data_IF_757631889778
#
_entry.id   IF_757631889778
#
_cell.length_a   1.000
_cell.length_b   1.000
_cell.length_c   1.000
_cell.angle_alpha   90.00
_cell.angle_beta   90.00
_cell.angle_gamma   90.00
#
_symmetry.space_group_name_H-M   'P 1'
#
loop_
_entity.id
_entity.type
_entity.pdbx_description
1 polymer ?
#
# COMPACT_ATOMS: atom_id res chain seq x y z
N UNK A 1 7.39 4.48 20.25
CA UNK A 1 6.04 4.94 19.52
C UNK A 1 5.24 3.63 19.40
N UNK A 2 4.10 3.48 20.80
CA UNK A 2 3.33 2.46 20.63
C UNK A 2 2.50 2.76 19.42
N UNK A 3 2.32 1.95 18.76
CA UNK A 3 1.25 1.74 17.52
C UNK A 3 0.09 1.05 17.87
N UNK A 4 -0.63 1.69 17.58
CA UNK A 4 -2.38 1.06 18.05
C UNK A 4 -2.46 0.17 17.46
N UNK A 5 -3.04 -1.41 18.21
CA UNK A 5 -3.68 -2.83 17.49
C UNK A 5 -4.48 -2.05 16.17
N UNK A 6 -4.36 -3.26 15.33
CA UNK A 6 -5.12 -3.43 14.24
C UNK A 6 -6.62 -3.93 14.86
N UNK A 7 -7.75 -3.24 14.76
CA UNK A 7 -9.16 -3.42 15.08
C UNK A 7 -10.03 -3.35 13.36
N UNK A 8 -10.97 -4.85 14.11
CA UNK A 8 -11.79 -4.78 13.13
C UNK A 8 -12.93 -3.94 12.60
N UNK A 9 -13.25 -3.72 11.32
CA UNK A 9 -13.95 -2.57 10.92
C UNK A 9 -13.10 -1.42 10.10
N UNK A 10 -12.13 -0.94 11.09
CA UNK A 10 -11.24 0.05 10.86
C UNK A 10 -10.23 0.01 9.70
N UNK A 11 -10.22 1.16 9.19
CA UNK A 11 -9.04 1.66 7.60
C UNK A 11 -7.91 2.03 8.44
N UNK A 12 -6.48 1.44 7.66
CA UNK A 12 -5.34 1.27 8.20
C UNK A 12 -4.54 1.97 6.36
N UNK A 13 -3.67 2.60 6.61
CA UNK A 13 -2.24 2.71 5.64
C UNK A 13 -1.21 1.84 6.56
N UNK A 14 -0.78 1.36 5.42
CA UNK A 14 -0.11 -0.15 5.81
C UNK A 14 1.34 0.54 5.19
N UNK A 15 2.70 0.30 5.90
CA UNK A 15 3.79 0.39 5.08
C UNK A 15 5.01 0.03 5.86
N UNK A 16 5.82 -0.16 5.19
CA UNK A 16 7.36 -0.94 5.79
C UNK A 16 8.16 -0.64 4.69
N UNK A 17 9.50 -1.32 5.02
CA UNK A 17 10.76 -0.90 4.13
C UNK A 17 11.64 -1.84 4.53
N UNK A 18 12.97 -1.48 3.69
CA UNK A 18 13.82 -2.70 3.78
C UNK A 18 14.76 -2.44 5.23
N UNK A 19 15.18 -3.19 5.16
CA UNK A 19 16.17 -3.07 6.29
C UNK A 19 17.59 -2.56 5.61
N UNK A 20 18.22 -1.09 6.38
CA UNK A 20 19.29 -0.69 5.71
C UNK A 20 18.98 0.35 4.19
N UNK A 21 17.65 0.43 4.21
CA UNK A 21 17.16 0.90 3.08
C UNK A 21 17.29 0.17 1.93
N UNK A 22 17.50 -1.14 2.24
CA UNK A 22 17.85 -2.50 0.99
C UNK A 22 16.52 -2.72 0.21
N UNK A 23 16.43 -2.74 -1.12
CA UNK A 23 15.91 -2.95 -2.11
C UNK A 23 14.73 -4.07 -1.75
N UNK A 24 13.69 -4.05 -1.68
CA UNK A 24 12.80 -5.31 -1.22
C UNK A 24 12.43 -5.79 -2.48
N UNK A 25 12.64 -5.15 -3.68
CA UNK A 25 12.21 -5.36 -4.71
C UNK A 25 13.10 -5.33 -6.05
N UNK A 26 13.97 -6.19 -6.60
CA UNK A 26 15.44 -5.81 -7.29
C UNK A 26 14.67 -6.43 -9.08
N UNK A 27 13.65 -7.07 -9.09
CA UNK A 27 13.08 -7.48 -10.49
C UNK A 27 11.89 -7.63 -10.51
N UNK A 28 10.89 -7.66 -11.71
CA UNK A 28 9.62 -7.70 -11.98
C UNK A 28 8.68 -8.40 -11.13
N UNK A 29 9.49 -9.88 -11.08
CA UNK A 29 9.14 -10.75 -10.53
C UNK A 29 8.64 -10.99 -8.90
N UNK A 30 9.18 -10.00 -8.40
CA UNK A 30 9.37 -9.91 -6.65
C UNK A 30 8.06 -9.11 -6.25
N UNK A 31 7.89 -7.95 -7.24
CA UNK A 31 6.44 -6.89 -7.23
C UNK A 31 5.24 -7.88 -7.04
N UNK A 32 5.48 -8.95 -8.21
CA UNK A 32 4.17 -9.74 -8.68
C UNK A 32 3.86 -10.94 -7.59
N UNK A 33 5.16 -11.73 -7.04
CA UNK A 33 5.12 -12.09 -6.02
C UNK A 33 4.85 -11.66 -4.63
N UNK A 34 5.24 -10.34 -4.10
CA UNK A 34 4.84 -10.17 -3.43
C UNK A 34 3.20 -9.55 -3.32
N UNK A 35 2.24 -9.13 -4.62
CA UNK A 35 0.86 -9.26 -4.85
C UNK A 35 0.38 -10.11 -4.36
N UNK A 36 1.03 -11.41 -5.10
CA UNK A 36 0.48 -12.32 -4.69
C UNK A 36 0.33 -12.96 -3.51
N UNK A 37 1.56 -12.68 -2.55
CA UNK A 37 0.99 -13.43 -1.11
C UNK A 37 0.66 -12.50 -0.55
N UNK A 38 -0.26 -11.02 -0.86
CA UNK A 38 -0.45 -9.79 -0.02
C UNK A 38 -2.40 -10.63 -0.11
N UNK A 39 -2.55 -10.64 -1.67
CA UNK A 39 -4.04 -11.52 -1.66
C UNK A 39 -3.92 -12.42 -0.80
N UNK A 40 -2.93 -13.55 -0.68
CA UNK A 40 -3.62 -14.40 -0.20
C UNK A 40 -3.65 -14.58 1.33
N UNK A 41 -2.48 -13.87 2.11
CA UNK A 41 -2.41 -13.59 3.04
C UNK A 41 -3.40 -12.44 3.99
N UNK A 42 -3.66 -11.56 3.13
CA UNK A 42 -4.35 -10.53 3.41
C UNK A 42 -5.84 -10.29 3.04
N UNK A 43 -6.41 -10.82 2.20
CA UNK A 43 -7.64 -11.10 1.73
C UNK A 43 -8.46 -11.92 2.71
N UNK A 44 -8.63 -13.22 3.25
CA UNK A 44 -9.24 -13.37 4.37
C UNK A 44 -9.41 -12.42 5.26
N UNK A 45 -8.57 -12.04 5.79
CA UNK A 45 -8.51 -10.74 6.86
C UNK A 45 -9.06 -8.96 6.31
N UNK A 46 -8.68 -9.03 5.32
CA UNK A 46 -9.15 -7.78 4.98
C UNK A 46 -9.08 -6.95 3.49
N UNK A 47 -10.50 -6.16 3.00
CA UNK A 47 -10.09 -5.76 1.96
C UNK A 47 -8.89 -4.44 1.43
N UNK A 48 -8.91 -4.66 0.06
CA UNK A 48 -7.39 -3.58 -0.07
C UNK A 48 -8.33 -2.80 -1.04
N UNK A 49 -7.69 -1.85 -0.62
CA UNK A 49 -8.61 -0.50 -1.64
C UNK A 49 -7.36 -0.04 -2.50
N UNK A 50 -5.88 0.63 -2.17
CA UNK A 50 -4.67 0.69 -3.25
C UNK A 50 -3.90 0.41 -2.39
N UNK A 51 -2.50 0.73 -3.69
CA UNK A 51 -1.24 -0.15 -3.02
C UNK A 51 0.02 0.73 -3.69
N UNK A 52 1.22 0.60 -3.72
CA UNK A 52 1.95 1.30 -4.45
C UNK A 52 3.61 0.75 -3.70
N UNK A 53 4.13 0.00 -4.44
CA UNK A 53 5.74 -0.98 -4.46
C UNK A 53 6.83 -0.01 -4.77
N UNK A 54 7.67 0.75 -4.17
CA UNK A 54 8.81 1.04 -4.56
C UNK A 54 9.90 0.05 -4.16
N UNK A 55 11.11 0.34 -5.23
CA UNK A 55 12.17 -0.66 -5.18
C UNK A 55 12.74 -1.18 -3.65
N UNK A 56 12.60 0.05 -2.51
CA UNK A 56 13.43 -0.55 -1.27
C UNK A 56 11.56 -0.12 0.35
N UNK A 57 10.59 0.07 0.08
CA UNK A 57 9.55 0.22 0.43
C UNK A 57 8.30 -0.18 0.24
N UNK A 58 6.79 -0.14 0.91
CA UNK A 58 5.83 -0.15 -0.13
C UNK A 58 4.26 0.69 0.87
N UNK A 59 3.26 0.72 0.41
CA UNK A 59 2.21 1.52 0.73
C UNK A 59 1.20 0.65 0.54
N UNK A 60 0.31 0.32 1.39
CA UNK A 60 -1.33 -0.50 1.47
C UNK A 60 -2.42 0.32 1.97
N UNK A 61 -3.15 0.81 1.38
CA UNK A 61 -4.73 1.10 1.96
C UNK A 61 -5.26 -0.07 2.43
N UNK A 62 -5.95 -0.56 3.11
CA UNK A 62 -6.86 -1.53 3.91
C UNK A 62 -7.75 -1.58 4.80
N UNK A 63 -8.84 -2.03 4.72
CA UNK A 63 -9.88 -2.52 5.81
C UNK A 63 -9.80 -3.63 6.44
N UNK A 64 -9.43 -3.37 7.42
CA UNK A 64 -10.09 -4.82 8.54
C UNK A 64 -11.20 -5.51 8.47
N UNK A 65 -11.52 -6.26 8.29
CA UNK A 65 -13.24 -6.99 7.97
C UNK A 65 -13.70 -7.07 9.58
N UNK A 66 -15.14 -6.79 9.68
CA UNK A 66 -14.94 -6.78 11.10
C UNK A 66 -15.82 -8.37 11.48
N UNK A 67 -15.23 -9.56 11.54
CA UNK A 67 -15.45 -10.70 11.66
C UNK A 67 -14.52 -11.39 12.32
N UNK A 68 -12.77 -10.31 12.14
CA UNK A 68 -11.48 -10.84 12.37
C UNK A 68 -11.20 -10.44 13.48
N UNK A 69 -10.41 -12.21 13.61
CA UNK A 69 -9.78 -12.45 14.78
C UNK A 69 -9.14 -11.27 15.22
N UNK A 70 -8.29 -10.71 16.54
CA UNK A 70 -7.31 -9.83 16.92
C UNK A 70 -6.15 -11.02 16.49
N UNK A 71 -5.81 -12.46 16.77
CA UNK A 71 -4.85 -13.21 16.53
C UNK A 71 -4.75 -13.34 15.25
N UNK A 72 -5.79 -13.65 14.55
CA UNK A 72 -5.97 -13.97 12.96
C UNK A 72 -4.91 -12.94 12.17
N UNK A 73 -5.44 -11.75 12.57
CA UNK A 73 -5.14 -10.62 11.84
C UNK A 73 -3.75 -10.33 11.82
N UNK A 74 -3.19 -10.32 13.73
CA UNK A 74 -1.58 -10.26 13.55
C UNK A 74 -0.59 -11.53 13.23
N UNK A 75 -1.12 -12.68 13.10
CA UNK A 75 -0.58 -13.48 11.89
C UNK A 75 -1.06 -13.65 10.81
N UNK A 76 -1.43 -13.02 9.93
CA UNK A 76 -2.13 -12.60 8.72
C UNK A 76 -0.65 -12.04 8.08
N UNK A 77 -0.45 -10.72 8.65
CA UNK A 77 0.58 -9.74 8.53
C UNK A 77 1.93 -10.51 8.58
N UNK A 78 2.03 -10.99 9.49
CA UNK A 78 3.83 -11.98 10.05
C UNK A 78 3.53 -12.87 8.57
N UNK A 79 2.82 -13.48 8.20
CA UNK A 79 2.93 -14.71 7.70
C UNK A 79 3.25 -13.88 5.76
N UNK A 80 2.29 -12.73 5.64
CA UNK A 80 2.79 -12.01 4.63
C UNK A 80 4.38 -11.76 4.69
N UNK A 81 4.86 -11.15 5.45
CA UNK A 81 5.95 -10.27 5.49
C UNK A 81 7.42 -11.60 5.68
N UNK A 82 6.87 -12.72 6.40
CA UNK A 82 7.95 -13.77 6.23
C UNK A 82 8.15 -14.35 5.33
N UNK A 83 7.12 -15.25 4.38
CA UNK A 83 6.53 -15.44 3.54
C UNK A 83 7.79 -15.01 2.77
N UNK A 84 7.59 -13.88 2.20
CA UNK A 84 8.12 -13.10 1.45
C UNK A 84 9.37 -12.40 1.64
N UNK A 85 10.09 -12.51 2.70
CA UNK A 85 11.25 -12.58 3.42
C UNK A 85 12.10 -13.92 2.75
N UNK A 86 11.04 -15.29 2.93
CA UNK A 86 12.05 -16.33 3.10
C UNK A 86 12.14 -16.69 1.70
N UNK A 87 11.33 -16.28 0.83
CA UNK A 87 11.63 -16.51 -0.58
C UNK A 87 12.55 -15.67 -1.36
N UNK A 88 12.41 -14.14 -0.74
CA UNK A 88 13.75 -13.49 -1.34
C UNK A 88 15.13 -13.91 -0.86
N UNK A 89 15.03 -14.50 0.50
CA UNK A 89 16.40 -14.88 1.29
C UNK A 89 17.07 -15.90 0.45
N UNK A 90 16.19 -16.94 -0.24
CA UNK A 90 16.35 -18.18 -0.58
C UNK A 90 16.80 -17.39 -2.41
N UNK A 91 16.01 -16.75 -2.85
CA UNK A 91 16.39 -16.28 -4.48
C UNK A 91 17.69 -15.65 -4.69
N UNK A 92 18.32 -15.35 -3.65
CA UNK A 92 19.40 -14.09 -3.53
C UNK A 92 20.45 -14.07 -2.75
N UNK A 93 20.43 -15.65 -2.38
CA UNK A 93 21.15 -15.82 -1.19
C UNK A 93 21.19 -15.05 -0.04
N UNK A 94 20.57 -14.69 0.53
CA UNK A 94 20.87 -13.50 2.01
C UNK A 94 20.14 -13.90 2.77
N UNK A 95 20.79 -13.61 4.00
CA UNK A 95 19.99 -13.91 5.35
C UNK A 95 19.14 -12.94 6.50
N UNK A 96 18.82 -13.16 7.13
CA UNK A 96 18.17 -11.89 8.58
C UNK A 96 16.99 -11.75 8.16
N UNK A 97 16.52 -10.47 8.62
CA UNK A 97 15.27 -9.53 8.42
C UNK A 97 15.63 -8.97 7.05
N UNK A 98 14.50 -8.72 5.97
CA UNK A 98 14.52 -8.21 4.94
C UNK A 98 13.29 -6.79 5.29
N UNK A 99 12.69 -6.89 6.18
CA UNK A 99 12.01 -5.55 6.53
C UNK A 99 12.45 -5.11 7.70
N UNK A 100 12.32 -3.72 7.83
CA UNK A 100 12.43 -2.88 9.62
C UNK A 100 11.63 -3.72 10.46
N UNK A 101 12.27 -3.63 11.30
CA UNK A 101 11.61 -4.17 12.77
C UNK A 101 10.06 -3.72 12.80
N UNK A 102 8.62 -4.55 12.86
CA UNK A 102 7.14 -3.69 13.12
C UNK A 102 6.87 -2.48 11.82
N UNK A 103 6.09 -3.14 11.02
CA UNK A 103 5.41 -2.36 9.51
C UNK A 103 4.93 -1.45 10.56
N UNK A 104 4.74 -0.14 9.58
CA UNK A 104 4.11 1.30 9.96
C UNK A 104 2.86 1.21 9.92
N UNK A 105 1.69 1.62 10.28
CA UNK A 105 0.07 1.67 10.54
C UNK A 105 -0.43 2.76 10.78
N UNK A 106 -1.39 3.74 9.87
CA UNK A 106 -1.71 4.82 10.75
C UNK A 106 -3.32 4.68 10.33
N UNK A 107 -4.02 4.74 11.35
CA UNK A 107 -5.42 5.20 11.91
C UNK A 107 -5.74 5.89 10.58
N UNK A 108 -6.82 5.51 9.50
CA UNK A 108 -7.72 6.14 8.70
C UNK A 108 -9.20 6.49 9.04
N UNK A 109 -9.03 8.05 9.64
CA UNK A 109 -11.13 7.74 10.71
C UNK A 109 -11.46 8.81 9.60
N UNK A 110 -11.29 9.35 8.27
CA UNK A 110 -12.37 10.51 7.86
C UNK A 110 -12.12 10.50 6.64
N UNK A 111 -13.30 10.99 6.20
CA UNK A 111 -13.80 10.77 4.61
C UNK A 111 -12.91 11.71 3.75
N UNK A 112 -12.42 12.69 4.19
CA UNK A 112 -11.83 13.51 3.37
C UNK A 112 -9.78 12.62 3.21
N UNK A 113 -9.99 11.94 4.31
CA UNK A 113 -8.78 11.26 4.73
C UNK A 113 -8.36 10.53 3.51
N UNK A 114 -9.46 9.77 2.84
CA UNK A 114 -9.02 8.85 2.03
C UNK A 114 -8.79 9.06 0.57
N UNK A 115 -9.42 10.08 -0.03
CA UNK A 115 -9.29 10.51 -0.87
C UNK A 115 -7.50 11.22 -1.01
N UNK A 116 -6.97 11.65 0.01
CA UNK A 116 -5.76 12.30 -0.13
C UNK A 116 -4.62 11.18 0.69
N UNK A 117 -4.78 10.02 0.95
CA UNK A 117 -4.49 8.90 1.14
C UNK A 117 -4.10 8.22 0.59
N UNK A 118 -5.55 8.03 -0.40
CA UNK A 118 -5.52 6.93 -1.93
C UNK A 118 -3.96 7.61 -2.86
N UNK A 119 -4.07 9.11 -2.96
CA UNK A 119 -3.40 9.85 -3.89
C UNK A 119 -2.04 9.66 -3.72
N UNK A 120 -1.60 10.11 -2.10
CA UNK A 120 -0.39 9.73 -1.69
C UNK A 120 0.38 8.74 -1.90
N UNK A 121 -0.82 7.53 -2.04
CA UNK A 121 0.06 6.07 -2.09
C UNK A 121 0.28 5.99 -3.73
N UNK A 122 -0.24 6.23 -4.59
CA UNK A 122 0.18 6.36 -5.90
C UNK A 122 0.92 7.22 -6.02
N UNK A 123 1.10 8.38 -6.20
CA UNK A 123 2.15 9.65 -6.27
C UNK A 123 3.53 9.64 -5.44
N UNK A 124 3.52 8.47 -4.61
CA UNK A 124 4.60 8.35 -3.38
C UNK A 124 5.94 7.59 -4.77
N UNK A 125 5.63 7.11 -5.95
CA UNK A 125 6.76 7.44 -6.75
C UNK A 125 7.11 8.06 -7.68
N UNK A 126 6.47 9.24 -7.77
CA UNK A 126 6.93 10.69 -8.35
C UNK A 126 7.63 11.00 -7.07
N UNK A 127 6.87 10.78 -5.97
CA UNK A 127 7.44 11.49 -4.75
C UNK A 127 9.05 11.63 -4.57
N UNK A 128 9.32 10.31 -4.60
CA UNK A 128 10.55 9.89 -4.81
C UNK A 128 11.25 9.32 -6.19
N UNK A 129 10.93 10.11 -7.23
CA UNK A 129 11.44 9.99 -8.30
C UNK A 129 11.71 9.15 -9.44
N UNK A 130 11.05 8.13 -9.22
CA UNK A 130 11.31 6.59 -9.65
C UNK A 130 9.98 7.24 -10.95
N UNK A 131 9.66 8.33 -11.37
CA UNK A 131 8.79 8.23 -12.67
C UNK A 131 8.40 9.63 -12.92
N UNK A 132 8.44 10.75 -13.65
CA UNK A 132 8.39 11.74 -13.52
C UNK A 132 6.65 11.59 -13.84
N UNK A 133 5.70 10.77 -13.86
CA UNK A 133 4.36 10.64 -13.34
C UNK A 133 4.06 9.73 -12.92
N UNK A 134 3.76 9.57 -11.70
CA UNK A 134 3.17 8.44 -10.94
C UNK A 134 1.74 7.20 -11.81
N UNK A 135 1.42 8.27 -12.74
CA UNK A 135 0.08 7.64 -13.19
C UNK A 135 0.64 6.47 -14.41
N UNK A 136 1.89 6.69 -14.76
CA UNK A 136 2.67 5.64 -15.44
C UNK A 136 3.48 4.45 -14.79
N UNK A 137 3.28 5.13 -13.08
CA UNK A 137 4.54 3.84 -12.54
C UNK A 137 3.52 2.66 -12.08
N UNK A 138 4.11 1.12 -13.17
CA UNK A 138 3.77 0.07 -13.37
C UNK A 138 3.35 -0.52 -11.93
N UNK A 139 4.18 -0.64 -10.62
CA UNK A 139 3.33 -0.63 -9.49
C UNK A 139 3.14 -0.15 -8.06
N UNK A 140 1.91 0.57 -9.08
CA UNK A 140 1.00 1.06 -7.88
C UNK A 140 -0.02 0.19 -8.65
N UNK A 141 -1.23 0.93 -8.27
CA UNK A 141 -2.80 0.73 -8.25
C UNK A 141 -3.31 1.11 -9.08
N UNK A 142 -3.30 2.62 -9.99
CA UNK A 142 -3.83 3.60 -10.27
C UNK A 142 -4.46 3.05 -11.75
N UNK A 143 -3.46 2.91 -12.55
CA UNK A 143 -4.27 1.77 -13.47
C UNK A 143 -5.26 0.94 -13.43
N UNK A 144 -4.67 0.15 -12.28
CA UNK A 144 -5.54 -1.12 -12.10
C UNK A 144 -7.26 -0.50 -11.34
N UNK A 145 -7.36 0.77 -10.60
CA UNK A 145 -8.40 1.35 -10.25
C UNK A 145 -9.16 1.07 -11.84
N UNK A 146 -8.32 2.21 -12.63
CA UNK A 146 -9.19 2.86 -13.81
C UNK A 146 -9.54 1.68 -14.97
N UNK A 147 -9.14 0.53 -14.61
CA UNK A 147 -8.97 -0.66 -15.77
C UNK A 147 -10.37 -1.67 -15.47
N UNK A 148 -11.20 -1.84 -16.39
CA UNK A 148 -12.10 -3.01 -16.17
C UNK A 148 -11.57 -4.32 -16.12
N UNK A 149 -10.42 -4.80 -15.87
CA UNK A 149 -9.87 -6.06 -15.89
C UNK A 149 -10.21 -6.39 -14.60
N UNK A 150 -10.48 -8.05 -13.81
CA UNK A 150 -10.66 -8.35 -12.64
C UNK A 150 -9.58 -8.20 -11.91
N UNK A 151 -10.18 -7.56 -10.90
CA UNK A 151 -9.08 -7.20 -9.79
C UNK A 151 -9.55 -7.88 -8.15
N UNK A 152 -8.36 -7.77 -7.32
CA UNK A 152 -8.48 -8.19 -5.94
C UNK A 152 -8.99 -6.86 -4.97
N UNK A 153 -8.73 -5.87 -5.92
CA UNK A 153 -8.42 -4.25 -5.15
C UNK A 153 -10.64 -3.84 -4.87
N UNK A 154 -11.02 -3.72 -3.84
CA UNK A 154 -12.25 -2.66 -3.52
C UNK A 154 -12.62 -1.62 -4.46
N UNK A 155 -12.17 -1.86 -6.08
CA UNK A 155 -12.41 -1.10 -7.01
C UNK A 155 -13.55 0.21 -7.03
N UNK A 156 -14.86 -0.91 -6.82
CA UNK A 156 -16.29 -0.05 -6.78
C UNK A 156 -16.42 1.05 -6.07
N UNK A 157 -16.01 0.38 -4.55
CA UNK A 157 -15.99 1.40 -3.51
C UNK A 157 -15.10 2.55 -3.51
N UNK A 158 -13.63 2.55 -3.98
CA UNK A 158 -13.20 3.32 -4.19
C UNK A 158 -13.85 4.75 -5.44
N UNK A 159 -13.84 3.63 -6.31
CA UNK A 159 -14.54 5.05 -7.15
C UNK A 159 -15.59 6.07 -6.48
N UNK A 160 -16.68 5.38 -6.17
CA UNK A 160 -17.41 5.52 -5.52
C UNK A 160 -16.81 6.85 -4.35
N UNK A 161 -16.06 6.72 -3.73
CA UNK A 161 -15.73 7.62 -2.71
C UNK A 161 -15.42 9.04 -3.44
N UNK A 162 -14.71 8.88 -4.45
CA UNK A 162 -14.20 10.13 -5.75
C UNK A 162 -15.76 10.09 -6.56
N UNK A 163 -17.06 9.71 -6.38
CA UNK A 163 -18.21 9.88 -7.03
C UNK A 163 -17.95 8.82 -8.48
N UNK A 164 -16.89 9.25 -9.31
CA UNK A 164 -16.85 7.80 -10.71
C UNK A 164 -15.38 7.69 -11.05
N UNK A 165 -15.01 7.13 -12.07
CA UNK A 165 -13.96 6.92 -12.61
C UNK A 165 -13.46 8.32 -13.54
N UNK A 166 -14.46 9.35 -13.68
CA UNK A 166 -13.96 10.42 -13.91
C UNK A 166 -13.54 11.44 -13.03
N UNK A 167 -14.07 11.38 -12.14
CA UNK A 167 -13.39 12.09 -10.89
C UNK A 167 -12.38 11.52 -9.63
N UNK A 168 -12.40 10.77 -9.90
CA UNK A 168 -11.10 9.89 -9.78
C UNK A 168 -9.74 10.19 -10.84
N UNK A 169 -10.07 10.14 -11.62
CA UNK A 169 -9.01 10.82 -12.42
C UNK A 169 -8.61 11.99 -12.47
N UNK A 170 -9.91 12.98 -12.30
CA UNK A 170 -9.67 14.61 -12.29
C UNK A 170 -9.05 14.96 -11.10
N UNK A 171 -9.26 14.37 -9.91
CA UNK A 171 -8.93 14.40 -8.49
C UNK A 171 -6.91 13.99 -8.64
N UNK A 172 -6.98 13.07 -9.44
CA UNK A 172 -5.53 12.82 -9.53
C UNK A 172 -4.61 13.57 -10.13
N UNK A 173 -5.18 14.10 -11.43
CA UNK A 173 -5.06 14.96 -12.13
C UNK A 173 -4.03 16.34 -11.62
N UNK A 174 -5.20 16.95 -10.99
CA UNK A 174 -5.75 18.34 -9.99
C UNK A 174 -4.10 18.12 -8.65
N UNK A 175 -4.49 17.02 -8.34
CA UNK A 175 -3.46 17.14 -6.60
C UNK A 175 -1.95 16.68 -7.37
N UNK A 176 -1.86 16.09 -8.75
CA UNK A 176 -0.50 16.70 -9.26
C UNK A 176 0.52 17.57 -9.17
N UNK A 177 -0.43 18.55 -9.76
CA UNK A 177 0.09 20.14 -9.73
C UNK A 177 0.80 20.70 -8.16
N UNK A 178 0.11 20.46 -7.37
CA UNK A 178 0.20 20.66 -6.04
C UNK A 178 1.01 19.65 -4.97
N UNK A 179 1.38 18.19 -5.70
CA UNK A 179 1.79 17.16 -4.75
C UNK A 179 2.97 17.75 -4.06
N UNK A 180 3.66 18.37 -4.45
CA UNK A 180 4.85 18.76 -3.36
C UNK A 180 4.67 19.76 -2.13
N UNK A 181 3.49 20.33 -2.26
CA UNK A 181 3.30 21.15 -0.61
C UNK A 181 2.65 20.63 0.43
N UNK A 182 1.48 19.35 -0.56
CA UNK A 182 0.47 18.43 0.02
C UNK A 182 1.24 17.34 0.61
N UNK A 183 2.53 16.47 -0.13
CA UNK A 183 3.10 15.55 0.86
C UNK A 183 4.25 15.79 1.48
N UNK A 184 4.56 17.35 1.49
CA UNK A 184 5.55 17.77 3.02
C UNK A 184 4.41 17.75 3.53
N UNK A 185 2.93 18.34 4.32
CA UNK A 185 2.09 17.93 4.87
C UNK A 185 2.17 16.43 5.93
N UNK A 186 1.76 15.95 4.58
CA UNK A 186 1.71 14.03 5.15
C UNK A 186 2.86 13.91 5.84
N UNK A 187 3.98 14.31 4.78
CA UNK A 187 5.68 13.71 6.04
C UNK A 187 5.75 14.31 6.87
N UNK A 188 4.84 15.29 7.57
CA UNK A 188 4.71 15.80 8.93
C UNK A 188 3.96 15.16 9.42
N UNK A 189 3.27 14.68 9.05
CA UNK A 189 2.26 13.78 10.04
C UNK A 189 2.78 12.40 9.87
N UNK A 190 3.34 12.15 9.61
CA UNK A 190 4.43 10.77 9.83
C UNK A 190 4.49 9.49 9.22
N UNK A 191 3.92 9.59 7.56
CA UNK A 191 3.66 9.13 6.69
C UNK A 191 4.97 8.67 6.02
#
# INVERSE_FOLDING_TARGET
MYKDPLQPGLMYHIYNRGNNKENLFKEDKNYFHFLNLSQKHLLPIADIFSYSLQPNHFHYLVQIKDRSESKLINQSFSNWFNAYTKSINIAYNRTGSLFQERFGRKLIDSDTYFNNIIFYIHANAQKHRLVEDFRSYKYNSYETLLSDKATFLQRDKVLNWFGNREQFAKFHAQNQEVMVEYLKVLDAEGF
#
